data_IF_001327881521
#
_entry.id   IF_001327881521
#
_cell.length_a   1.000
_cell.length_b   1.000
_cell.length_c   1.000
_cell.angle_alpha   90.00
_cell.angle_beta   90.00
_cell.angle_gamma   90.00
#
_symmetry.space_group_name_H-M   'P 1'
#
loop_
_entity.id
_entity.type
_entity.pdbx_description
1 polymer ?
#
# COMPACT_ATOMS: atom_id res chain seq x y z
N UNK A 1 -1.24 -10.87 6.17
CA UNK A 1 -1.85 -10.62 4.65
C UNK A 1 -3.36 -9.83 4.79
N UNK A 2 -2.79 -8.72 3.83
CA UNK A 2 -4.42 -7.83 3.97
C UNK A 2 -4.65 -7.39 2.36
N UNK A 3 -5.99 -7.34 1.60
CA UNK A 3 -5.96 -7.26 0.39
C UNK A 3 -6.91 -5.81 0.47
N UNK A 4 -6.84 -4.98 -0.90
CA UNK A 4 -7.82 -3.88 -1.22
C UNK A 4 -7.84 -4.02 -2.34
N UNK A 5 -9.29 -4.27 -3.04
CA UNK A 5 -9.78 -4.43 -4.42
C UNK A 5 -10.22 -2.53 -4.59
N UNK A 6 -9.43 -2.35 -5.57
CA UNK A 6 -9.59 -0.71 -6.13
C UNK A 6 -10.42 -1.16 -7.70
N UNK A 7 -10.76 -1.85 -7.97
CA UNK A 7 -11.28 -1.84 -9.37
C UNK A 7 -10.23 -2.31 -10.70
N UNK A 8 -9.07 -1.83 -11.06
CA UNK A 8 -8.76 -2.26 -12.30
C UNK A 8 -7.02 -2.57 -11.39
N UNK A 9 -6.58 -2.29 -10.34
CA UNK A 9 -6.11 -2.87 -9.77
C UNK A 9 -6.33 -3.33 -8.22
N UNK A 10 -5.29 -4.23 -7.53
CA UNK A 10 -5.59 -4.78 -6.13
C UNK A 10 -4.08 -4.34 -5.51
N UNK A 11 -4.47 -3.65 -4.14
CA UNK A 11 -3.11 -4.05 -3.74
C UNK A 11 -3.52 -4.73 -2.30
N UNK A 12 -2.19 -5.73 -2.86
CA UNK A 12 -1.76 -6.88 -1.05
C UNK A 12 -0.94 -6.22 -0.63
N UNK A 13 -0.78 -6.26 0.69
CA UNK A 13 0.11 -5.98 1.61
C UNK A 13 0.43 -6.95 2.65
N UNK A 14 1.51 -7.64 2.30
CA UNK A 14 2.39 -9.18 3.08
C UNK A 14 3.44 -8.38 4.27
N UNK A 15 3.26 -9.32 5.27
CA UNK A 15 4.60 -9.09 5.83
C UNK A 15 5.14 -10.28 6.20
N UNK A 16 6.58 -9.96 7.10
CA UNK A 16 7.61 -11.15 7.04
C UNK A 16 8.19 -10.39 8.47
N UNK A 17 8.08 -11.50 9.57
CA UNK A 17 8.78 -10.52 10.72
C UNK A 17 10.38 -10.15 10.43
N UNK A 18 10.42 -9.02 11.07
CA UNK A 18 11.99 -8.46 10.95
C UNK A 18 12.32 -7.66 9.19
N UNK A 19 11.18 -7.96 7.96
CA UNK A 19 11.20 -7.50 6.98
C UNK A 19 10.58 -6.04 6.52
N UNK A 20 9.51 -5.93 7.20
CA UNK A 20 8.72 -4.68 7.72
C UNK A 20 7.37 -5.33 6.12
N UNK A 21 6.46 -4.23 5.79
CA UNK A 21 5.54 -4.60 5.44
C UNK A 21 5.61 -4.52 3.61
N UNK A 22 5.76 -5.47 2.70
CA UNK A 22 5.36 -5.64 1.76
C UNK A 22 4.67 -5.57 0.33
N UNK A 23 4.12 -4.15 0.19
CA UNK A 23 3.10 -4.13 -1.17
C UNK A 23 3.73 -4.86 -2.26
N UNK A 24 2.08 -4.58 -2.69
CA UNK A 24 2.08 -5.39 -4.41
C UNK A 24 0.91 -4.39 -4.41
N UNK A 25 1.35 -4.28 -6.29
CA UNK A 25 0.15 -3.32 -6.97
C UNK A 25 0.05 -4.79 -7.89
N UNK A 26 -1.30 -5.18 -8.06
CA UNK A 26 -1.54 -6.34 -9.15
C UNK A 26 -2.25 -5.28 -10.14
N UNK A 27 -1.94 -6.02 -11.50
CA UNK A 27 -2.99 -5.06 -12.88
C UNK A 27 -4.23 -6.25 -13.16
N UNK A 28 -5.46 -5.70 -12.55
CA UNK A 28 -6.41 -6.79 -12.96
C UNK A 28 -6.63 -7.49 -14.40
N UNK A 29 -6.19 -6.70 -15.02
CA UNK A 29 -6.75 -6.82 -16.55
C UNK A 29 -5.11 -7.86 -17.17
N UNK A 30 -4.46 -8.15 -15.79
CA UNK A 30 -2.67 -9.11 -16.77
C UNK A 30 -1.79 -8.47 -17.41
N UNK A 31 -2.27 -7.30 -17.96
CA UNK A 31 -1.37 -6.01 -18.62
C UNK A 31 0.14 -5.91 -18.23
N UNK A 32 0.13 -5.16 -16.89
CA UNK A 32 1.46 -4.64 -16.37
C UNK A 32 1.49 -3.49 -17.60
N UNK A 33 1.55 -2.93 -18.46
CA UNK A 33 1.73 -2.08 -19.27
C UNK A 33 2.09 -0.75 -18.67
N UNK A 34 1.11 -0.23 -17.63
CA UNK A 34 1.17 0.68 -16.66
C UNK A 34 2.05 1.02 -16.00
N UNK A 35 2.93 -0.31 -15.49
CA UNK A 35 4.00 -0.62 -14.60
C UNK A 35 5.36 -0.31 -15.29
N UNK A 36 5.62 0.14 -16.74
CA UNK A 36 6.38 0.11 -17.45
C UNK A 36 7.02 1.83 -16.82
N UNK A 37 8.42 1.56 -16.57
CA UNK A 37 9.05 2.64 -15.81
C UNK A 37 8.95 3.06 -14.65
N UNK A 38 7.92 2.46 -13.82
CA UNK A 38 7.30 3.13 -12.31
C UNK A 38 8.71 2.14 -10.92
N UNK A 39 9.62 3.29 -10.81
CA UNK A 39 10.52 3.01 -9.70
C UNK A 39 10.39 3.28 -8.29
N UNK A 40 8.98 4.26 -8.07
CA UNK A 40 8.74 4.25 -6.50
C UNK A 40 7.33 4.63 -6.75
N UNK A 41 7.21 3.88 -5.61
CA UNK A 41 5.55 4.01 -5.57
C UNK A 41 5.32 5.04 -4.06
N UNK A 42 4.05 5.84 -3.56
CA UNK A 42 3.56 6.52 -2.63
C UNK A 42 2.45 6.08 -2.37
N UNK A 43 2.41 5.83 -0.69
CA UNK A 43 1.54 5.50 -0.08
C UNK A 43 0.65 6.48 0.68
N UNK A 44 -0.67 6.51 0.42
CA UNK A 44 -1.31 8.01 0.97
C UNK A 44 -2.26 7.13 2.30
N UNK A 45 -2.28 7.98 3.37
CA UNK A 45 -3.48 7.32 4.17
C UNK A 45 -4.29 8.34 4.55
N UNK A 46 -5.37 8.76 4.73
CA UNK A 46 -6.22 9.70 5.31
C UNK A 46 -7.23 9.71 6.55
N UNK A 47 -6.95 10.59 7.70
CA UNK A 47 -7.54 10.26 8.60
C UNK A 47 -9.02 10.75 8.84
N UNK A 48 -10.21 10.34 9.51
CA UNK A 48 -11.63 10.81 9.17
C UNK A 48 -11.56 12.27 9.94
N UNK A 49 -10.30 12.96 9.93
CA UNK A 49 -10.26 14.21 10.20
C UNK A 49 -9.60 15.10 9.15
N UNK A 50 -9.07 14.54 8.34
CA UNK A 50 -8.67 15.13 6.83
C UNK A 50 -7.43 14.86 6.45
N UNK A 51 -6.50 14.99 8.17
CA UNK A 51 -5.03 14.65 8.45
C UNK A 51 -4.56 13.40 6.75
N UNK A 52 -3.26 13.81 6.00
CA UNK A 52 -2.97 12.83 5.47
C UNK A 52 -1.43 12.68 5.88
N UNK A 53 -0.83 10.93 6.00
CA UNK A 53 0.55 10.83 5.87
C UNK A 53 0.79 9.99 5.11
N UNK A 54 1.89 9.60 4.30
CA UNK A 54 2.73 9.38 3.28
C UNK A 54 4.01 8.69 3.67
N UNK A 55 3.78 7.39 3.09
CA UNK A 55 5.01 6.68 3.05
C UNK A 55 5.62 6.16 1.39
N UNK A 56 6.73 6.70 1.25
CA UNK A 56 7.62 6.24 -0.37
C UNK A 56 8.30 4.98 -0.40
N UNK A 57 7.81 4.30 -0.85
CA UNK A 57 8.75 2.57 -1.29
C UNK A 57 9.23 2.77 -2.86
N UNK A 58 10.44 2.82 -2.13
CA UNK A 58 11.36 2.90 -3.45
C UNK A 58 12.44 1.96 -2.88
N UNK A 59 13.13 1.10 -3.13
CA UNK A 59 13.11 0.78 -5.01
C UNK A 59 11.74 -0.06 -4.53
N UNK A 60 10.83 0.25 -6.34
CA UNK A 60 10.01 -1.38 -6.49
C UNK A 60 10.29 -1.87 -7.68
N UNK A 61 10.09 -3.45 -8.26
CA UNK A 61 10.10 -3.66 -8.84
C UNK A 61 8.99 -4.50 -9.44
N UNK A 62 9.13 -4.46 -10.74
CA UNK A 62 8.30 -5.06 -11.87
C UNK A 62 8.15 -6.62 -12.03
N UNK A 63 7.33 -7.38 -11.74
CA UNK A 63 6.90 -8.72 -11.36
C UNK A 63 5.45 -8.78 -12.47
N UNK A 64 5.61 -8.99 -13.82
CA UNK A 64 4.75 -9.52 -14.71
C UNK A 64 3.82 -8.24 -15.15
N UNK A 65 2.85 -8.21 -13.86
CA UNK A 65 1.57 -7.68 -13.93
C UNK A 65 1.50 -7.48 -13.01
N UNK A 66 2.63 -7.47 -12.17
CA UNK A 66 2.40 -6.50 -10.32
C UNK A 66 3.59 -6.11 -10.33
N UNK A 67 3.47 -4.66 -9.65
CA UNK A 67 4.91 -3.71 -8.88
C UNK A 67 4.38 -4.16 -7.41
N UNK A 68 5.81 -4.43 -6.82
CA UNK A 68 6.13 -4.74 -5.84
C UNK A 68 7.01 -3.78 -5.05
N UNK A 69 7.65 -3.90 -3.59
CA UNK A 69 8.38 -3.18 -3.08
C UNK A 69 8.13 -3.30 -1.40
N UNK A 70 8.99 -2.81 -0.69
CA UNK A 70 8.71 -2.85 0.49
C UNK A 70 9.03 -1.65 1.81
N UNK A 71 8.79 -1.29 3.20
CA UNK A 71 8.60 -0.23 3.43
C UNK A 71 8.28 -0.60 4.87
N UNK A 72 8.93 0.02 6.00
CA UNK A 72 9.00 0.02 7.06
C UNK A 72 8.05 1.02 7.95
N UNK A 73 7.02 0.35 8.55
CA UNK A 73 6.37 1.58 8.73
C UNK A 73 6.50 2.25 10.41
N UNK A 74 7.08 3.67 10.69
CA UNK A 74 7.45 3.77 11.59
C UNK A 74 5.80 4.33 12.50
N UNK A 75 6.08 4.53 14.04
CA UNK A 75 4.70 4.46 14.60
C UNK A 75 3.96 5.75 14.17
N UNK A 76 4.16 6.74 14.05
CA UNK A 76 3.50 8.18 13.10
C UNK A 76 2.44 6.54 12.13
N UNK A 77 3.45 6.60 11.20
CA UNK A 77 2.55 5.91 10.12
C UNK A 77 1.58 4.44 10.34
N UNK A 78 2.18 3.88 11.74
CA UNK A 78 0.58 2.98 12.67
C UNK A 78 0.39 3.03 12.59
N UNK A 79 -0.49 4.50 13.69
CA UNK A 79 -1.57 5.29 13.76
C UNK A 79 -2.14 5.60 12.97
N UNK A 80 -1.54 6.69 11.70
CA UNK A 80 -2.40 6.31 10.53
C UNK A 80 -3.01 5.20 10.01
N UNK A 81 -2.44 4.41 9.73
CA UNK A 81 -2.98 2.77 9.49
C UNK A 81 -3.53 2.55 10.32
N UNK A 82 -4.02 2.45 11.59
CA UNK A 82 -5.18 2.06 12.49
C UNK A 82 -6.42 2.91 12.30
N UNK A 83 -6.16 4.16 12.07
CA UNK A 83 -7.23 4.98 12.01
C UNK A 83 -7.66 5.08 10.58
N UNK A 84 -6.64 5.38 9.83
CA UNK A 84 -7.01 5.53 8.44
C UNK A 84 -8.61 5.17 7.68
N UNK A 85 -9.25 5.85 7.09
CA UNK A 85 -10.59 5.82 6.27
C UNK A 85 -10.27 5.72 4.81
N UNK A 86 -9.10 6.50 4.11
CA UNK A 86 -9.21 6.31 2.86
C UNK A 86 -7.67 5.79 3.05
N UNK A 87 -7.13 4.99 1.76
CA UNK A 87 -5.74 4.63 1.16
C UNK A 87 -5.53 4.21 -0.10
N UNK A 88 -4.75 5.51 -0.72
CA UNK A 88 -4.10 5.04 -1.76
C UNK A 88 -2.49 5.58 -2.12
N UNK A 89 -2.42 4.90 -3.29
CA UNK A 89 -1.49 4.57 -3.88
C UNK A 89 -0.93 4.69 -5.56
N UNK A 90 0.00 5.76 -5.76
CA UNK A 90 0.35 6.16 -6.66
C UNK A 90 1.93 6.09 -6.78
N UNK A 91 2.39 6.32 -8.39
CA UNK A 91 3.74 6.89 -8.78
C UNK A 91 3.85 8.24 -8.87
N UNK A 92 4.57 8.92 -7.97
CA UNK A 92 4.73 10.47 -8.52
C UNK A 92 5.25 10.28 -9.64
N UNK A 93 6.26 9.67 -10.58
CA UNK A 93 6.80 9.81 -11.26
C UNK A 93 5.93 9.84 -12.76
N UNK A 94 5.42 8.80 -12.50
CA UNK A 94 4.28 8.83 -13.86
C UNK A 94 2.83 9.86 -13.41
N UNK A 95 2.90 9.98 -12.09
CA UNK A 95 1.53 10.96 -11.88
C UNK A 95 0.57 9.79 -12.15
N UNK A 96 0.44 8.47 -12.13
CA UNK A 96 -0.76 7.27 -12.38
C UNK A 96 -0.84 7.07 -10.55
N UNK A 97 -2.40 6.93 -10.48
CA UNK A 97 -2.89 6.39 -9.26
C UNK A 97 -3.82 5.39 -9.67
N UNK A 98 -3.02 4.30 -8.89
CA UNK A 98 -3.30 2.91 -9.26
C UNK A 98 -4.27 2.18 -8.15
N UNK A 99 -4.45 2.68 -6.86
CA UNK A 99 -5.51 2.32 -6.01
C UNK A 99 -6.24 4.07 -5.25
N UNK A 100 -7.14 3.68 -5.01
CA UNK A 100 -7.80 4.73 -4.04
C UNK A 100 -8.92 4.36 -3.82
N UNK A 101 -9.09 3.62 -2.46
CA UNK A 101 -9.62 2.95 -1.68
C UNK A 101 -10.40 3.33 -0.54
N UNK A 102 -11.65 3.45 0.14
CA UNK A 102 -11.90 3.31 1.67
C UNK A 102 -11.07 1.91 2.43
N UNK A 103 -10.73 2.09 3.02
CA UNK A 103 -9.73 0.88 4.38
C UNK A 103 -10.71 0.19 4.51
N UNK A 104 -11.22 -0.96 4.48
CA UNK A 104 -12.12 -1.75 4.83
C UNK A 104 -11.51 -2.48 5.96
N UNK A 105 -12.22 -2.48 6.94
CA UNK A 105 -12.10 -3.54 8.43
C UNK A 105 -12.23 -2.54 9.92
N UNK A 106 -11.75 -3.17 10.48
CA UNK A 106 -11.90 -2.59 11.87
C UNK A 106 -10.31 -2.00 12.21
N UNK A 107 -10.21 -1.07 13.04
CA UNK A 107 -8.59 -0.91 13.61
C UNK A 107 -8.39 -2.06 14.15
N UNK A 108 -8.94 -2.38 14.70
CA UNK A 108 -8.12 -4.07 15.69
C UNK A 108 -8.31 -5.48 14.38
N UNK A 109 -8.59 -5.30 13.61
CA UNK A 109 -7.64 -6.44 12.31
C UNK A 109 -7.05 -5.90 11.97
N UNK A 110 -6.31 -4.78 11.49
CA UNK A 110 -5.20 -3.65 10.95
C UNK A 110 -3.97 -3.87 12.18
N UNK A 111 -4.30 -3.49 13.75
CA UNK A 111 -3.53 -4.10 14.56
C UNK A 111 -3.28 -5.48 14.63
N UNK A 112 -4.01 -6.13 14.33
CA UNK A 112 -3.71 -8.03 14.37
C UNK A 112 -2.74 -7.97 13.06
N UNK A 113 -3.11 -7.69 11.77
CA UNK A 113 -2.13 -7.53 10.95
C UNK A 113 -0.81 -6.95 11.03
N UNK A 114 -0.43 -5.76 12.29
CA UNK A 114 0.83 -5.18 12.25
C UNK A 114 1.45 -5.89 12.92
N UNK A 115 0.86 -6.71 14.61
CA UNK A 115 1.12 -7.83 15.42
C UNK A 115 1.75 -8.63 14.86
N UNK A 116 1.16 -9.46 13.61
CA UNK A 116 1.42 -10.94 13.07
C UNK A 116 2.61 -10.07 12.32
N UNK A 117 2.90 -9.02 11.64
CA UNK A 117 4.17 -8.74 11.31
C UNK A 117 5.24 -8.12 12.42
N UNK A 118 4.78 -8.32 13.33
CA UNK A 118 5.80 -7.97 14.67
C UNK A 118 6.14 -6.82 14.27
N UNK A 119 5.52 -6.00 14.54
CA UNK A 119 5.73 -4.25 14.25
C UNK A 119 4.99 -3.18 15.00
#
# INVERSE_FOLDING_TARGET
>A
MTMQDAGRYTVVMTCSRGRGIELSVLDSAARGDEFAEVDSLMVWITLPDGRTDRVSISPVWQEGAALSGAFVPNGVTMDFFRNGIRFEVDSPQTRTTFAATDMKGSGAARLAFLEQCGI
#
